data_IF_235413200844
#
_entry.id   IF_235413200844
#
_cell.length_a   1.000
_cell.length_b   1.000
_cell.length_c   1.000
_cell.angle_alpha   90.00
_cell.angle_beta   90.00
_cell.angle_gamma   90.00
#
_symmetry.space_group_name_H-M   'P 1'
#
loop_
_entity.id
_entity.type
_entity.pdbx_description
1 polymer ?
#
# COMPACT_ATOMS: atom_id res chain seq x y z
N UNK A 1 47.74 26.69 24.45
CA UNK A 1 46.69 27.03 25.44
C UNK A 1 45.13 26.57 25.87
N UNK A 2 45.11 25.91 26.92
CA UNK A 2 44.14 25.12 27.18
C UNK A 2 43.47 26.21 27.77
N UNK A 3 42.42 26.25 27.05
CA UNK A 3 40.95 26.38 27.41
C UNK A 3 40.37 25.67 28.21
N UNK A 4 40.50 25.81 29.88
CA UNK A 4 39.64 25.41 30.97
C UNK A 4 37.81 26.10 29.91
N UNK A 5 37.23 24.88 30.01
CA UNK A 5 36.10 24.88 30.15
C UNK A 5 35.19 24.80 30.86
N UNK A 6 35.19 26.33 31.40
CA UNK A 6 34.54 26.78 33.20
C UNK A 6 32.80 26.23 33.17
N UNK A 7 32.34 25.66 33.20
CA UNK A 7 31.38 25.30 33.54
C UNK A 7 30.68 26.11 34.55
N UNK A 8 29.84 27.53 34.34
CA UNK A 8 29.18 27.92 35.52
C UNK A 8 28.21 26.90 35.52
N UNK A 9 27.67 26.86 36.89
CA UNK A 9 26.62 26.26 37.53
C UNK A 9 25.29 26.73 36.72
N UNK A 10 24.76 27.52 36.09
CA UNK A 10 24.20 27.50 34.99
C UNK A 10 24.02 26.72 33.65
N UNK A 11 25.66 26.72 33.32
CA UNK A 11 25.99 25.67 32.02
C UNK A 11 25.13 24.57 32.43
N UNK A 12 26.03 23.64 33.67
CA UNK A 12 25.63 22.03 34.14
C UNK A 12 24.03 22.40 34.16
N UNK A 13 23.09 23.30 34.74
CA UNK A 13 21.63 23.39 35.11
C UNK A 13 21.29 22.93 33.61
N UNK A 14 21.56 23.89 32.55
CA UNK A 14 20.71 23.90 31.22
C UNK A 14 21.58 22.40 30.44
N UNK A 15 22.35 22.18 30.31
CA UNK A 15 22.70 20.68 30.07
C UNK A 15 21.95 19.27 30.90
N UNK A 16 22.19 19.62 31.79
CA UNK A 16 21.07 18.69 32.56
C UNK A 16 20.07 18.40 32.25
N UNK A 17 19.30 20.04 31.89
CA UNK A 17 17.71 20.18 31.63
C UNK A 17 17.78 19.66 30.51
N UNK A 18 18.29 19.98 29.45
CA UNK A 18 17.90 18.74 27.96
C UNK A 18 18.18 17.98 28.02
N UNK A 19 19.44 17.38 28.64
CA UNK A 19 19.55 16.02 28.74
C UNK A 19 18.28 15.00 29.43
N UNK A 20 17.72 15.85 30.27
CA UNK A 20 16.52 15.11 30.86
C UNK A 20 15.41 15.18 30.28
N UNK A 21 15.29 16.21 29.65
CA UNK A 21 14.16 16.58 27.99
C UNK A 21 14.13 15.51 27.31
N UNK A 22 15.53 15.30 26.72
CA UNK A 22 15.77 14.31 25.65
C UNK A 22 15.68 13.11 26.01
N UNK A 23 15.85 12.60 27.02
CA UNK A 23 15.74 11.31 28.17
C UNK A 23 14.08 11.10 28.00
N UNK A 24 13.21 12.04 28.55
CA UNK A 24 11.60 11.87 28.58
C UNK A 24 11.43 12.18 27.18
N UNK A 25 11.41 12.74 25.90
CA UNK A 25 11.29 12.97 24.71
C UNK A 25 11.54 11.05 24.01
N UNK A 26 12.67 10.56 24.43
CA UNK A 26 13.21 9.51 23.89
C UNK A 26 12.26 8.35 24.77
N UNK A 27 11.46 8.55 25.83
CA UNK A 27 10.77 8.01 26.56
C UNK A 27 9.56 7.87 25.74
N UNK A 28 9.30 8.98 25.38
CA UNK A 28 7.65 9.16 24.84
C UNK A 28 7.83 8.82 23.05
N UNK A 29 8.89 8.91 23.05
CA UNK A 29 8.97 8.36 21.68
C UNK A 29 8.64 6.71 21.40
N UNK A 30 9.52 6.00 22.22
CA UNK A 30 9.02 4.89 22.53
C UNK A 30 7.91 4.31 22.62
N UNK A 31 6.92 4.94 23.54
CA UNK A 31 5.91 4.79 24.04
C UNK A 31 4.60 4.93 22.95
N UNK A 32 5.44 5.97 22.01
CA UNK A 32 3.96 6.01 20.74
C UNK A 32 4.60 5.08 19.46
N UNK A 33 5.87 4.98 20.02
CA UNK A 33 6.14 3.59 18.86
C UNK A 33 4.97 2.59 17.82
N UNK A 34 4.54 1.63 19.15
CA UNK A 34 3.39 0.92 18.45
C UNK A 34 2.16 1.69 17.75
N UNK A 35 2.05 2.82 17.98
CA UNK A 35 0.80 3.75 17.98
C UNK A 35 0.95 4.29 16.50
N UNK A 36 2.17 4.21 16.27
CA UNK A 36 2.93 5.14 14.84
C UNK A 36 1.92 4.58 13.43
N UNK A 37 2.11 3.31 13.18
CA UNK A 37 0.97 3.02 12.29
C UNK A 37 -0.16 3.26 12.21
N UNK A 38 -1.17 3.02 13.58
CA UNK A 38 -2.18 3.46 13.54
C UNK A 38 -2.96 4.71 13.25
N UNK A 39 -2.00 5.86 13.93
CA UNK A 39 -1.43 6.95 13.72
C UNK A 39 -1.93 7.65 12.13
N UNK A 40 -0.37 6.78 11.19
CA UNK A 40 -0.58 6.81 9.89
C UNK A 40 -1.77 6.64 9.23
N UNK A 41 -2.29 5.72 9.47
CA UNK A 41 -3.28 5.19 8.97
C UNK A 41 -4.83 5.80 9.36
N UNK A 42 -5.05 5.98 10.30
CA UNK A 42 -5.95 7.17 10.61
C UNK A 42 -5.93 8.55 9.79
N UNK A 43 -4.29 9.32 10.05
CA UNK A 43 -4.26 10.78 9.01
C UNK A 43 -4.54 10.18 7.36
N UNK A 44 -4.21 8.74 7.21
CA UNK A 44 -4.64 8.66 5.57
C UNK A 44 -6.11 8.43 5.20
N UNK A 45 -7.31 7.83 6.21
CA UNK A 45 -8.31 7.78 6.28
C UNK A 45 -9.36 8.61 6.50
N UNK A 46 -8.60 9.82 7.47
CA UNK A 46 -9.60 10.92 7.53
C UNK A 46 -9.25 11.97 6.58
N UNK A 47 -7.84 11.86 5.52
CA UNK A 47 -7.84 12.92 4.68
C UNK A 47 -9.12 12.28 3.51
N UNK A 48 -9.22 10.98 3.27
CA UNK A 48 -9.86 10.39 1.90
C UNK A 48 -11.34 10.84 2.69
N UNK A 49 -11.68 10.25 3.68
CA UNK A 49 -12.96 10.60 4.11
C UNK A 49 -13.65 11.63 4.55
N UNK A 50 -12.26 13.20 4.34
CA UNK A 50 -12.75 14.27 5.16
C UNK A 50 -14.28 14.94 4.40
N UNK A 51 -14.38 14.56 2.91
CA UNK A 51 -15.21 15.44 2.62
C UNK A 51 -16.72 14.57 2.99
N UNK A 52 -16.60 13.16 3.54
CA UNK A 52 -17.74 12.75 3.86
C UNK A 52 -17.89 13.25 5.50
N UNK A 53 -16.97 13.58 5.83
CA UNK A 53 -17.20 14.13 7.36
C UNK A 53 -17.90 15.39 7.28
N UNK A 54 -17.30 16.45 6.38
CA UNK A 54 -17.44 17.87 6.17
C UNK A 54 -19.55 17.85 5.86
N UNK A 55 -19.75 16.80 5.38
CA UNK A 55 -21.35 16.64 4.92
C UNK A 55 -22.03 16.31 6.36
N UNK A 56 -21.40 14.80 6.97
CA UNK A 56 -21.93 15.16 7.97
C UNK A 56 -21.84 15.70 9.22
N UNK A 57 -20.70 17.07 8.94
CA UNK A 57 -20.99 18.16 10.07
C UNK A 57 -22.04 19.11 9.93
N UNK A 58 -22.36 19.38 8.60
CA UNK A 58 -23.61 20.26 8.45
C UNK A 58 -25.10 19.62 8.50
N UNK A 59 -24.62 18.26 8.60
CA UNK A 59 -26.25 17.06 9.14
C UNK A 59 -26.09 17.69 10.29
N UNK A 60 -25.35 17.46 10.85
CA UNK A 60 -25.43 17.33 12.39
C UNK A 60 -25.47 19.10 13.12
N UNK A 61 -25.75 19.52 12.42
CA UNK A 61 -25.48 21.12 12.95
C UNK A 61 -24.55 21.57 13.67
N UNK A 62 -23.01 21.45 12.95
CA UNK A 62 -21.64 21.48 13.37
C UNK A 62 -21.17 21.14 14.58
N UNK A 63 -21.92 19.86 15.22
CA UNK A 63 -21.58 19.04 16.37
C UNK A 63 -20.10 18.05 15.47
N UNK A 64 -19.23 18.36 16.32
CA UNK A 64 -18.24 17.89 15.37
C UNK A 64 -17.72 16.25 16.77
N UNK A 65 -18.41 16.10 17.63
CA UNK A 65 -18.32 14.58 18.09
C UNK A 65 -19.02 13.85 17.03
N UNK A 66 -20.31 14.34 17.04
CA UNK A 66 -21.58 13.35 16.32
C UNK A 66 -21.02 12.87 14.88
N UNK A 67 -20.65 13.86 14.32
CA UNK A 67 -20.23 13.89 13.08
C UNK A 67 -19.00 13.01 12.66
N UNK A 68 -17.82 12.79 13.97
CA UNK A 68 -16.96 12.40 13.71
C UNK A 68 -17.04 10.73 14.40
N UNK A 69 -17.94 10.24 14.96
CA UNK A 69 -18.41 9.06 15.42
C UNK A 69 -19.31 8.33 14.26
N UNK A 70 -20.08 9.13 13.50
CA UNK A 70 -20.87 8.84 12.42
C UNK A 70 -19.44 8.23 11.33
N UNK A 71 -18.70 9.39 11.49
CA UNK A 71 -17.84 9.15 9.97
C UNK A 71 -17.19 7.64 10.34
N UNK A 72 -16.61 7.83 11.48
CA UNK A 72 -15.65 6.62 11.90
C UNK A 72 -15.98 5.39 11.90
N UNK A 73 -17.82 5.28 12.39
CA UNK A 73 -18.29 4.23 12.36
C UNK A 73 -18.64 3.92 10.63
N UNK A 74 -18.81 4.83 9.79
CA UNK A 74 -18.83 4.35 8.15
C UNK A 74 -17.84 4.12 7.78
N UNK A 75 -16.60 4.39 8.12
CA UNK A 75 -15.32 4.06 7.35
C UNK A 75 -14.78 3.09 7.98
N UNK A 76 -15.28 2.47 9.38
CA UNK A 76 -14.52 1.04 10.17
C UNK A 76 -15.37 -0.02 8.83
N UNK A 77 -16.98 0.47 8.92
CA UNK A 77 -17.80 -0.68 7.94
C UNK A 77 -17.40 -0.76 6.52
N UNK A 78 -16.82 0.72 6.20
CA UNK A 78 -16.78 0.54 4.86
C UNK A 78 -15.36 -0.60 4.65
N UNK A 79 -14.45 -0.65 5.59
CA UNK A 79 -12.80 -0.97 5.14
C UNK A 79 -13.39 -2.55 6.20
N UNK A 80 -14.33 -2.93 7.10
CA UNK A 80 -14.33 -4.16 7.66
C UNK A 80 -15.78 -4.86 6.88
N UNK A 81 -16.32 -4.81 6.00
CA UNK A 81 -17.09 -5.01 5.79
C UNK A 81 -16.92 -6.08 4.52
N UNK A 82 -15.81 -5.61 3.53
CA UNK A 82 -15.28 -6.41 2.10
C UNK A 82 -14.18 -7.35 2.97
N UNK A 83 -13.42 -7.20 4.09
CA UNK A 83 -12.61 -7.73 4.65
C UNK A 83 -13.38 -9.21 5.73
N UNK A 84 -14.14 -8.95 6.05
CA UNK A 84 -15.26 -10.11 6.71
C UNK A 84 -15.81 -10.79 5.82
N UNK A 85 -16.09 -9.94 4.57
CA UNK A 85 -16.95 -10.84 3.22
C UNK A 85 -15.29 -12.16 2.89
N UNK A 86 -14.04 -11.05 2.76
CA UNK A 86 -13.23 -12.46 1.72
C UNK A 86 -13.26 -13.24 2.94
N UNK A 87 -12.80 -12.82 4.17
CA UNK A 87 -12.41 -13.70 5.49
C UNK A 87 -13.54 -15.05 5.96
N UNK A 88 -14.39 -14.86 5.50
CA UNK A 88 -15.85 -15.77 5.56
C UNK A 88 -16.12 -16.57 4.08
N UNK A 89 -15.84 -16.16 3.48
CA UNK A 89 -15.50 -16.90 1.92
C UNK A 89 -14.34 -17.69 1.95
N UNK A 90 -13.18 -17.41 2.35
CA UNK A 90 -11.87 -17.94 2.65
C UNK A 90 -12.42 -19.24 3.59
N UNK A 91 -12.70 -19.18 4.49
CA UNK A 91 -13.32 -19.74 6.13
C UNK A 91 -14.08 -21.18 4.97
N UNK A 92 -15.03 -21.07 4.02
CA UNK A 92 -16.17 -22.05 3.77
C UNK A 92 -15.34 -22.96 2.74
N UNK A 93 -14.45 -21.96 2.19
CA UNK A 93 -13.56 -22.82 0.60
C UNK A 93 -12.23 -23.44 1.48
N UNK A 94 -11.66 -23.03 2.70
CA UNK A 94 -10.64 -23.47 3.33
C UNK A 94 -10.99 -25.32 3.34
N UNK A 95 -11.55 -26.16 3.68
CA UNK A 95 -12.01 -27.17 3.97
C UNK A 95 -11.82 -28.18 2.25
N UNK A 96 -12.52 -27.61 0.94
CA UNK A 96 -12.18 -27.88 -0.19
C UNK A 96 -11.11 -27.62 -0.65
N UNK A 97 -9.97 -26.55 -0.13
CA UNK A 97 -8.70 -26.38 -0.67
C UNK A 97 -7.94 -27.31 0.42
N UNK A 98 -8.46 -27.32 1.33
CA UNK A 98 -7.17 -28.68 2.19
C UNK A 98 -7.74 -30.07 1.91
N UNK A 99 -8.66 -30.13 1.19
CA UNK A 99 -8.82 -31.66 1.10
C UNK A 99 -8.69 -31.70 -1.03
N UNK A 100 -8.59 -30.49 -1.95
CA UNK A 100 -7.73 -30.55 -3.14
C UNK A 100 -6.30 -30.35 -3.02
N UNK A 101 -5.77 -29.87 -1.45
CA UNK A 101 -4.55 -30.35 -1.55
C UNK A 101 -3.72 -31.52 -1.17
N UNK A 102 -4.68 -31.70 -0.15
CA UNK A 102 -4.24 -32.79 1.02
C UNK A 102 -4.17 -34.63 0.07
N UNK A 103 -4.99 -34.31 -0.50
CA UNK A 103 -5.73 -35.96 -1.71
C UNK A 103 -4.48 -35.81 -2.53
N UNK A 104 -3.66 -36.90 -2.57
CA UNK A 104 -2.77 -37.85 -3.08
C UNK A 104 -2.63 -37.71 -4.93
N UNK A 105 -3.92 -37.08 -5.47
CA UNK A 105 -3.76 -36.59 -6.69
C UNK A 105 -3.36 -35.59 -7.43
N UNK A 106 -2.60 -35.36 -6.56
CA UNK A 106 -1.29 -34.88 -7.28
C UNK A 106 -0.18 -35.42 -8.67
N UNK A 107 -0.39 -36.72 -8.23
CA UNK A 107 0.69 -37.17 -9.81
C UNK A 107 -0.47 -37.15 -10.87
N UNK A 108 -1.93 -37.15 -10.66
CA UNK A 108 -2.62 -37.23 -11.91
C UNK A 108 -2.83 -35.62 -12.42
N UNK A 109 -3.18 -35.03 -11.36
CA UNK A 109 -2.85 -33.34 -11.67
C UNK A 109 -1.78 -32.90 -12.33
N UNK A 110 -0.70 -33.77 -11.94
CA UNK A 110 0.78 -32.82 -13.05
C UNK A 110 0.28 -33.85 -14.47
N UNK A 111 0.45 -34.89 -14.43
CA UNK A 111 0.38 -35.59 -15.72
C UNK A 111 -0.54 -34.31 -16.58
N UNK A 112 -2.13 -34.09 -16.28
CA UNK A 112 -2.72 -33.25 -16.59
C UNK A 112 -2.23 -31.85 -17.10
N UNK A 113 -0.91 -31.00 -16.40
CA UNK A 113 -0.56 -30.00 -16.60
C UNK A 113 0.77 -30.54 -17.80
N UNK A 114 1.04 -31.51 -18.08
CA UNK A 114 2.22 -32.20 -18.10
C UNK A 114 1.96 -32.12 -20.10
N UNK A 115 0.65 -32.97 -19.64
CA UNK A 115 -0.32 -33.14 -21.21
C UNK A 115 -0.42 -31.87 -22.04
N UNK A 116 -1.14 -31.08 -21.06
CA UNK A 116 -1.47 -29.32 -21.51
C UNK A 116 0.07 -28.72 -22.32
N UNK A 117 1.08 -29.03 -21.10
CA UNK A 117 2.52 -28.55 -21.79
C UNK A 117 2.82 -29.02 -22.73
N UNK A 118 2.77 -30.74 -23.18
CA UNK A 118 3.01 -31.18 -24.59
C UNK A 118 2.03 -31.08 -25.33
N UNK A 119 1.06 -30.16 -25.69
CA UNK A 119 -0.33 -29.85 -26.04
C UNK A 119 0.11 -28.66 -26.96
N UNK A 120 1.18 -27.82 -26.21
CA UNK A 120 1.74 -26.99 -26.19
C UNK A 120 2.98 -26.59 -27.29
N UNK A 121 3.84 -27.84 -27.44
CA UNK A 121 4.55 -28.49 -28.63
C UNK A 121 6.15 -27.60 -27.67
N UNK A 122 6.01 -27.69 -26.65
CA UNK A 122 7.53 -27.03 -26.03
C UNK A 122 8.62 -28.22 -26.05
N UNK A 123 8.21 -29.10 -26.08
CA UNK A 123 9.13 -30.37 -25.92
C UNK A 123 9.81 -30.65 -27.33
N UNK A 124 9.37 -29.86 -28.46
CA UNK A 124 9.83 -30.10 -29.85
C UNK A 124 10.83 -28.63 -30.09
N UNK A 125 10.01 -27.82 -29.04
CA UNK A 125 11.02 -26.14 -29.37
C UNK A 125 12.66 -26.62 -28.51
N UNK A 126 12.58 -27.37 -27.24
CA UNK A 126 13.34 -27.72 -26.16
C UNK A 126 14.35 -28.72 -27.30
N UNK A 127 13.64 -29.79 -27.77
CA UNK A 127 14.59 -30.69 -28.86
C UNK A 127 15.69 -29.85 -29.72
N UNK A 128 15.17 -28.83 -30.18
CA UNK A 128 15.25 -27.84 -31.17
C UNK A 128 17.26 -27.13 -30.26
N UNK A 129 16.67 -26.99 -29.15
CA UNK A 129 18.08 -26.78 -28.44
C UNK A 129 19.06 -27.81 -27.69
N UNK A 130 18.93 -29.24 -28.57
CA UNK A 130 19.87 -29.92 -28.14
C UNK A 130 19.46 -30.90 -26.52
N UNK A 131 18.20 -30.55 -26.19
CA UNK A 131 17.91 -30.96 -24.51
C UNK A 131 17.44 -32.21 -24.93
N UNK A 132 17.60 -33.54 -23.98
CA UNK A 132 16.88 -34.88 -24.16
C UNK A 132 15.64 -34.55 -23.71
N UNK A 133 14.68 -35.21 -24.65
CA UNK A 133 12.66 -34.80 -24.02
C UNK A 133 12.47 -36.39 -22.48
N UNK A 134 13.37 -36.73 -22.78
CA UNK A 134 12.69 -37.83 -21.77
C UNK A 134 13.30 -37.78 -20.39
N UNK A 135 14.72 -37.33 -19.89
CA UNK A 135 14.76 -36.48 -18.71
C UNK A 135 14.16 -35.71 -18.15
N UNK A 136 14.00 -34.94 -19.57
CA UNK A 136 13.78 -32.83 -18.88
C UNK A 136 12.08 -33.40 -18.61
N UNK A 137 11.33 -34.20 -19.28
CA UNK A 137 10.04 -34.44 -19.08
C UNK A 137 9.54 -34.84 -17.45
N UNK A 138 10.62 -36.11 -16.94
CA UNK A 138 10.80 -36.28 -15.45
C UNK A 138 11.12 -35.00 -14.70
N UNK A 139 12.12 -34.39 -15.26
CA UNK A 139 13.11 -33.35 -14.04
C UNK A 139 11.92 -32.24 -14.14
N UNK A 140 10.83 -31.84 -15.06
CA UNK A 140 9.87 -31.12 -15.34
C UNK A 140 8.38 -31.32 -14.98
N UNK A 141 8.45 -32.89 -14.57
CA UNK A 141 7.49 -33.00 -13.97
C UNK A 141 7.48 -33.04 -12.10
N UNK A 142 8.65 -33.07 -11.59
CA UNK A 142 8.56 -33.25 -10.50
C UNK A 142 9.22 -31.65 -9.99
N UNK A 143 9.29 -30.85 -10.81
CA UNK A 143 9.68 -29.62 -10.78
C UNK A 143 8.30 -28.56 -10.81
N UNK A 144 7.52 -29.13 -11.58
CA UNK A 144 6.49 -28.80 -11.67
C UNK A 144 5.09 -28.89 -10.05
N UNK A 145 5.34 -30.82 -9.63
CA UNK A 145 4.86 -30.91 -8.43
C UNK A 145 5.14 -30.42 -7.27
N UNK A 146 6.72 -30.21 -7.42
CA UNK A 146 7.29 -29.61 -6.18
C UNK A 146 6.95 -28.09 -5.98
N UNK A 147 6.43 -27.09 -7.00
CA UNK A 147 6.05 -26.09 -7.02
C UNK A 147 4.51 -25.42 -6.61
N UNK A 148 4.02 -26.89 -7.62
CA UNK A 148 2.59 -26.44 -7.11
C UNK A 148 2.13 -26.97 -5.47
N UNK A 149 2.89 -27.95 -5.01
CA UNK A 149 2.77 -27.94 -3.34
C UNK A 149 3.16 -26.93 -2.70
N UNK A 150 4.52 -26.62 -2.69
CA UNK A 150 4.99 -25.07 -2.08
C UNK A 150 4.38 -24.22 -2.31
N UNK A 151 3.70 -24.02 -3.86
CA UNK A 151 2.55 -22.53 -3.49
C UNK A 151 1.21 -23.08 -2.83
N UNK A 152 1.11 -23.93 -2.83
CA UNK A 152 -0.29 -24.77 -1.91
C UNK A 152 -0.25 -24.65 -0.69
N UNK A 153 0.99 -25.18 0.02
CA UNK A 153 0.98 -24.83 1.42
C UNK A 153 1.80 -23.75 1.70
N UNK A 154 2.33 -22.52 0.83
CA UNK A 154 1.78 -20.80 1.25
C UNK A 154 0.68 -20.72 1.34
N UNK A 155 -0.17 -20.47 0.50
CA UNK A 155 -1.42 -20.36 0.82
C UNK A 155 -2.00 -20.71 2.09
N UNK A 156 -2.16 -21.97 2.48
CA UNK A 156 -2.58 -22.50 3.28
C UNK A 156 -2.09 -22.02 4.90
N UNK A 157 -1.05 -21.56 4.85
CA UNK A 157 0.40 -21.04 5.57
C UNK A 157 0.17 -19.52 5.78
N UNK A 158 -0.59 -18.99 4.90
CA UNK A 158 -0.39 -17.62 4.50
C UNK A 158 -2.34 -17.12 5.19
N UNK A 159 -3.00 -18.21 4.90
CA UNK A 159 -4.30 -18.29 5.24
C UNK A 159 -4.31 -18.39 6.49
N UNK A 160 -3.62 -19.21 7.33
CA UNK A 160 -3.43 -19.82 9.07
C UNK A 160 -3.46 -18.51 9.55
N UNK A 161 -1.83 -18.18 8.92
CA UNK A 161 -1.35 -16.61 9.43
C UNK A 161 -2.44 -15.42 9.75
N UNK A 162 -3.03 -15.50 8.94
CA UNK A 162 -4.39 -14.68 8.57
C UNK A 162 -5.31 -14.63 10.35
N UNK A 163 -5.98 -16.29 10.12
CA UNK A 163 -6.58 -16.33 11.01
C UNK A 163 -6.07 -16.51 12.64
N UNK A 164 -4.66 -16.43 12.62
CA UNK A 164 -3.98 -17.04 14.20
C UNK A 164 -3.49 -14.96 14.12
N UNK A 165 -3.59 -14.31 13.51
CA UNK A 165 -3.22 -12.59 13.78
C UNK A 165 -4.49 -12.04 13.89
N UNK A 166 -5.48 -12.55 13.72
CA UNK A 166 -6.94 -12.03 13.87
C UNK A 166 -7.64 -10.77 15.08
N UNK A 167 -6.84 -12.06 15.82
CA UNK A 167 -7.13 -10.64 17.55
C UNK A 167 -6.10 -9.82 17.71
N UNK A 168 -5.07 -9.99 17.44
CA UNK A 168 -4.01 -8.87 16.64
C UNK A 168 -4.32 -7.69 15.87
N UNK A 169 -5.17 -8.22 14.69
CA UNK A 169 -5.33 -7.54 13.64
C UNK A 169 -7.00 -6.59 14.14
N UNK A 170 -7.26 -6.77 15.67
CA UNK A 170 -8.84 -6.46 16.01
C UNK A 170 -8.42 -5.72 16.41
N UNK A 171 -7.14 -6.04 17.31
CA UNK A 171 -6.53 -4.70 18.63
C UNK A 171 -6.21 -3.41 17.55
N UNK A 172 -5.43 -3.67 16.38
CA UNK A 172 -5.00 -2.07 15.51
C UNK A 172 -5.83 -2.10 14.81
N UNK A 173 -6.67 -2.43 14.23
CA UNK A 173 -8.46 -1.86 14.24
C UNK A 173 -9.05 -0.98 15.00
N UNK A 174 -9.02 -1.45 16.59
CA UNK A 174 -9.98 -0.45 17.26
C UNK A 174 -8.84 0.90 17.61
N UNK A 175 -7.34 0.59 17.48
CA UNK A 175 -6.64 2.27 18.09
C UNK A 175 -6.53 3.06 16.61
N UNK A 176 -6.73 2.50 15.13
CA UNK A 176 -6.94 3.09 13.88
C UNK A 176 -8.33 3.85 14.21
N UNK A 177 -9.35 3.18 14.59
CA UNK A 177 -11.02 3.40 14.99
C UNK A 177 -10.71 4.82 15.64
N UNK A 178 -9.96 4.67 17.17
CA UNK A 178 -9.98 5.74 17.94
C UNK A 178 -9.16 6.80 17.43
N UNK A 179 -8.42 6.67 17.13
CA UNK A 179 -7.22 7.81 16.23
C UNK A 179 -8.27 8.51 15.25
N UNK A 180 -8.49 7.84 14.61
CA UNK A 180 -9.87 8.17 13.47
C UNK A 180 -10.79 9.45 13.92
N UNK A 181 -11.60 8.84 14.60
CA UNK A 181 -12.65 9.38 15.67
C UNK A 181 -11.97 10.60 16.49
N UNK A 182 -10.78 10.40 16.98
CA UNK A 182 -10.05 11.60 17.55
C UNK A 182 -9.23 12.98 16.47
N UNK A 183 -8.86 12.18 15.00
CA UNK A 183 -8.63 13.24 14.15
C UNK A 183 -9.74 13.70 13.21
N UNK A 184 -11.03 13.50 13.05
CA UNK A 184 -12.20 14.10 12.87
C UNK A 184 -12.13 15.08 13.74
N UNK A 185 -12.40 14.71 14.88
CA UNK A 185 -12.46 15.55 15.84
C UNK A 185 -11.60 16.76 15.76
N UNK A 186 -10.44 16.78 16.53
CA UNK A 186 -9.35 17.60 17.01
C UNK A 186 -8.00 17.71 16.08
N UNK A 187 -8.51 17.07 14.51
CA UNK A 187 -7.15 16.57 13.67
C UNK A 187 -6.65 18.22 13.09
N UNK A 188 -7.40 18.83 12.86
CA UNK A 188 -7.41 20.34 12.07
C UNK A 188 -6.63 21.08 13.82
N UNK A 189 -6.59 21.26 14.20
CA UNK A 189 -6.44 21.67 15.56
C UNK A 189 -4.35 21.55 15.71
N UNK A 190 -4.53 19.98 15.86
CA UNK A 190 -3.17 19.16 15.90
C UNK A 190 -2.29 19.65 14.31
N UNK A 191 -2.78 19.16 13.54
CA UNK A 191 -2.40 19.59 12.32
C UNK A 191 -1.57 21.34 12.58
N UNK A 192 -2.36 22.44 13.09
CA UNK A 192 -1.84 23.48 13.19
C UNK A 192 -1.01 23.61 13.83
N UNK A 193 -1.34 23.16 15.20
CA UNK A 193 0.32 23.11 16.19
C UNK A 193 1.22 22.44 15.93
N UNK A 194 0.97 21.16 14.80
CA UNK A 194 2.22 20.66 14.63
C UNK A 194 3.07 21.29 13.87
N UNK A 195 2.67 22.20 12.81
CA UNK A 195 3.49 23.04 11.81
C UNK A 195 3.67 24.26 12.73
N UNK A 196 3.02 24.98 13.38
CA UNK A 196 3.68 26.27 14.91
C UNK A 196 4.93 25.83 15.07
N UNK A 197 4.91 24.68 15.77
CA UNK A 197 6.53 24.00 15.73
C UNK A 197 7.04 23.67 15.29
N UNK A 198 7.01 23.86 14.19
CA UNK A 198 8.59 24.14 13.09
C UNK A 198 9.03 25.56 13.08
N UNK A 199 10.41 25.76 12.93
CA UNK A 199 11.49 26.98 13.48
C UNK A 199 11.59 27.62 11.98
N UNK A 200 10.03 27.63 11.25
CA UNK A 200 10.21 28.27 9.93
C UNK A 200 9.12 29.36 9.75
N UNK A 201 10.00 30.41 9.08
CA UNK A 201 8.60 31.54 8.39
C UNK A 201 7.25 30.83 8.34
N UNK A 202 6.22 31.94 8.56
CA UNK A 202 4.89 31.44 8.19
C UNK A 202 4.67 31.01 6.86
N UNK A 203 5.22 31.49 5.67
CA UNK A 203 5.58 31.52 5.03
C UNK A 203 5.43 30.26 4.33
N UNK A 204 6.73 29.52 4.59
CA UNK A 204 7.45 27.92 4.46
C UNK A 204 6.42 27.07 5.36
N UNK A 205 6.01 27.52 6.40
CA UNK A 205 4.88 26.76 7.02
C UNK A 205 3.99 26.32 5.95
N UNK A 206 3.37 27.12 5.34
CA UNK A 206 2.00 27.25 4.13
C UNK A 206 2.60 26.02 3.09
N UNK A 207 3.89 26.46 2.67
CA UNK A 207 4.92 25.60 1.54
C UNK A 207 4.53 23.92 2.34
N UNK A 208 5.03 23.63 3.18
CA UNK A 208 4.82 22.57 3.37
C UNK A 208 3.80 21.64 4.24
N UNK A 209 3.02 22.75 4.75
CA UNK A 209 1.43 22.28 5.01
C UNK A 209 0.40 21.70 3.53
N UNK A 210 0.53 23.08 3.03
CA UNK A 210 0.29 22.28 1.14
C UNK A 210 0.63 21.50 0.33
N UNK A 211 1.96 21.26 0.43
CA UNK A 211 2.74 20.07 -0.56
C UNK A 211 2.33 18.53 0.28
N UNK A 212 2.30 18.57 1.65
CA UNK A 212 1.93 17.43 2.54
C UNK A 212 0.18 17.18 2.16
N UNK A 213 -0.47 18.06 2.21
CA UNK A 213 -2.01 17.83 2.11
C UNK A 213 -2.41 17.57 0.31
N UNK A 214 -1.89 18.26 -0.45
CA UNK A 214 -1.82 17.85 -1.89
C UNK A 214 -1.25 16.37 -2.04
N UNK A 215 -0.20 16.07 -2.01
CA UNK A 215 0.78 14.39 -1.65
C UNK A 215 -0.13 13.74 -1.01
N UNK A 216 -0.51 14.37 0.21
CA UNK A 216 -1.28 13.06 0.55
C UNK A 216 -2.40 12.69 -0.16
N UNK A 217 -3.20 13.52 -0.45
CA UNK A 217 -4.54 13.41 -1.45
C UNK A 217 -4.19 13.09 -2.85
N UNK A 218 -3.38 13.26 -3.48
CA UNK A 218 -2.66 12.82 -5.02
C UNK A 218 -2.36 10.77 -4.59
N UNK A 219 -2.33 10.68 -3.29
CA UNK A 219 -1.20 9.26 -3.27
C UNK A 219 -2.61 8.83 -3.26
N UNK A 220 -3.57 9.05 -2.47
CA UNK A 220 -5.10 8.40 -1.86
C UNK A 220 -5.64 7.88 -3.08
N UNK A 221 -6.40 9.25 -3.90
CA UNK A 221 -7.10 9.37 -5.10
C UNK A 221 -6.23 7.88 -5.75
N UNK A 222 -4.84 8.08 -6.28
CA UNK A 222 -4.73 7.23 -7.31
C UNK A 222 -4.84 5.93 -6.87
N UNK A 223 -4.23 5.17 -6.11
CA UNK A 223 -4.45 4.10 -4.91
C UNK A 223 -5.86 3.76 -5.26
N UNK A 224 -6.52 4.56 -4.47
CA UNK A 224 -7.80 4.32 -4.79
C UNK A 224 -8.75 4.26 -6.03
N UNK A 225 -8.06 4.69 -7.24
CA UNK A 225 -8.99 5.15 -8.16
C UNK A 225 -8.34 3.75 -9.04
N UNK A 226 -6.97 3.48 -8.71
CA UNK A 226 -6.50 2.17 -9.34
C UNK A 226 -7.21 0.94 -8.72
N UNK A 227 -7.47 0.77 -7.43
CA UNK A 227 -7.76 -0.33 -7.11
C UNK A 227 -9.44 -0.28 -7.67
N UNK A 228 -10.53 0.31 -7.62
CA UNK A 228 -11.60 0.63 -8.57
C UNK A 228 -11.68 -0.13 -10.17
N UNK A 229 -10.90 0.25 -10.82
CA UNK A 229 -10.03 0.37 -12.21
C UNK A 229 -9.83 -1.32 -12.05
N UNK A 230 -9.12 -1.37 -11.37
CA UNK A 230 -8.37 -3.17 -11.23
C UNK A 230 -9.48 -4.06 -10.69
N UNK A 231 -10.33 -3.63 -10.09
CA UNK A 231 -11.49 -4.91 -9.32
C UNK A 231 -12.61 -4.77 -10.57
N UNK A 232 -13.14 -3.30 -10.73
CA UNK A 232 -14.08 -3.40 -11.90
C UNK A 232 -13.78 -4.27 -13.44
N UNK A 233 -12.57 -3.95 -14.05
CA UNK A 233 -11.75 -4.48 -15.33
C UNK A 233 -11.44 -6.09 -14.51
N UNK A 234 -11.11 -6.25 -13.86
CA UNK A 234 -11.22 -7.63 -13.60
C UNK A 234 -12.68 -8.73 -13.36
N UNK A 235 -13.58 -7.87 -12.85
CA UNK A 235 -14.46 -8.82 -12.35
C UNK A 235 -15.24 -8.85 -13.99
N UNK A 236 -15.34 -7.62 -14.86
CA UNK A 236 -15.83 -7.67 -16.25
C UNK A 236 -14.77 -8.72 -16.78
N UNK A 237 -13.15 -8.76 -16.75
CA UNK A 237 -12.58 -10.29 -17.92
C UNK A 237 -13.37 -11.64 -17.31
N UNK A 238 -13.39 -11.83 -15.89
CA UNK A 238 -13.82 -13.12 -15.72
C UNK A 238 -15.21 -12.83 -15.77
N UNK A 239 -16.24 -12.33 -15.80
CA UNK A 239 -17.43 -12.28 -16.39
C UNK A 239 -17.57 -13.00 -17.71
N UNK A 240 -16.61 -11.91 -18.66
CA UNK A 240 -16.75 -12.71 -20.12
C UNK A 240 -16.21 -13.87 -19.94
N UNK A 241 -15.36 -14.19 -19.24
CA UNK A 241 -14.54 -15.65 -19.35
C UNK A 241 -15.22 -16.96 -18.94
N UNK A 242 -16.32 -16.32 -18.43
CA UNK A 242 -17.80 -17.33 -17.63
C UNK A 242 -17.12 -18.30 -16.65
N UNK A 243 -16.21 -17.34 -15.42
CA UNK A 243 -15.82 -17.84 -14.32
C UNK A 243 -16.59 -17.14 -13.54
N UNK A 244 -17.53 -18.46 -12.55
CA UNK A 244 -18.22 -18.13 -11.38
C UNK A 244 -17.93 -17.09 -10.15
N UNK A 245 -19.25 -16.53 -10.13
CA UNK A 245 -18.83 -15.27 -9.03
C UNK A 245 -18.22 -14.56 -9.29
N UNK A 246 -18.28 -13.73 -10.52
CA UNK A 246 -17.15 -12.88 -11.05
C UNK A 246 -17.41 -11.07 -10.59
N UNK A 247 -18.45 -11.13 -10.02
CA UNK A 247 -18.41 -9.98 -8.93
C UNK A 247 -17.61 -9.57 -7.41
N UNK A 248 -17.71 -11.13 -6.90
CA UNK A 248 -17.59 -11.47 -5.75
C UNK A 248 -15.57 -11.18 -5.97
N UNK A 249 -15.32 -12.02 -6.73
CA UNK A 249 -13.93 -11.67 -7.62
C UNK A 249 -13.12 -10.65 -7.61
N UNK A 250 -14.03 -9.84 -8.69
CA UNK A 250 -13.67 -8.40 -9.00
C UNK A 250 -13.58 -7.56 -7.47
N UNK A 251 -14.49 -7.91 -6.51
CA UNK A 251 -14.52 -7.10 -5.34
C UNK A 251 -13.26 -7.61 -4.69
N UNK A 252 -12.65 -8.96 -4.59
CA UNK A 252 -11.56 -9.26 -4.14
C UNK A 252 -10.47 -8.86 -4.52
N UNK A 253 -10.66 -8.78 -5.88
CA UNK A 253 -9.44 -8.44 -6.80
C UNK A 253 -9.32 -6.43 -6.32
N UNK A 254 -10.42 -6.01 -5.84
CA UNK A 254 -10.43 -4.41 -5.48
C UNK A 254 -9.56 -4.50 -4.31
N UNK A 255 -9.86 -5.25 -3.58
CA UNK A 255 -9.40 -5.43 -2.54
C UNK A 255 -7.58 -5.34 -2.13
N UNK A 256 -7.63 -6.25 -2.64
CA UNK A 256 -5.99 -6.67 -3.17
C UNK A 256 -5.22 -5.99 -3.93
N UNK A 257 -6.18 -5.25 -4.79
CA UNK A 257 -5.63 -4.12 -5.49
C UNK A 257 -4.74 -3.35 -4.53
N UNK A 258 -5.06 -2.99 -3.57
CA UNK A 258 -4.21 -1.87 -2.77
C UNK A 258 -3.22 -2.76 -2.24
N UNK A 259 -2.14 -3.43 -2.38
CA UNK A 259 -1.34 -4.16 -2.76
C UNK A 259 -0.60 -4.58 -3.59
N UNK A 260 0.28 -3.33 -3.79
CA UNK A 260 1.20 -3.47 -5.31
C UNK A 260 1.92 -4.55 -5.82
N UNK A 261 1.60 -5.27 -7.15
CA UNK A 261 1.93 -6.53 -7.96
C UNK A 261 1.56 -7.83 -7.82
N UNK A 262 0.59 -7.77 -6.37
CA UNK A 262 -0.30 -9.02 -6.20
C UNK A 262 -1.75 -8.29 -6.38
N UNK A 263 -2.50 -7.47 -6.68
CA UNK A 263 -3.74 -7.00 -6.43
C UNK A 263 -4.44 -7.72 -7.41
N UNK A 264 -4.57 -7.21 -8.50
CA UNK A 264 -5.34 -8.12 -9.60
C UNK A 264 -4.98 -9.62 -9.66
N UNK A 265 -3.52 -9.78 -10.05
CA UNK A 265 -3.18 -10.92 -10.33
C UNK A 265 -3.11 -11.83 -9.71
N UNK A 266 -3.45 -11.81 -8.17
CA UNK A 266 -3.99 -13.08 -6.75
C UNK A 266 -5.27 -13.88 -7.59
N UNK A 267 -6.13 -12.68 -8.20
CA UNK A 267 -7.52 -13.40 -8.98
C UNK A 267 -7.54 -13.48 -10.28
N UNK A 268 -7.03 -13.14 -11.12
CA UNK A 268 -7.35 -13.88 -12.42
C UNK A 268 -6.25 -14.71 -12.72
N UNK A 269 -5.13 -15.01 -12.53
CA UNK A 269 -3.86 -15.62 -12.39
C UNK A 269 -4.46 -17.63 -11.72
N UNK A 270 -5.28 -17.70 -10.74
CA UNK A 270 -6.11 -18.63 -10.31
C UNK A 270 -7.19 -18.80 -10.89
N UNK A 271 -7.94 -17.63 -11.57
CA UNK A 271 -9.02 -17.97 -12.59
C UNK A 271 -8.48 -18.35 -13.82
N UNK A 272 -7.72 -18.46 -14.27
CA UNK A 272 -7.24 -19.35 -15.73
C UNK A 272 -6.51 -20.41 -15.89
N UNK A 273 -5.98 -20.79 -14.25
CA UNK A 273 -5.51 -22.30 -14.28
C UNK A 273 -7.14 -22.84 -13.83
N UNK A 274 -8.11 -22.57 -13.15
CA UNK A 274 -9.22 -22.80 -12.90
C UNK A 274 -9.76 -23.29 -14.76
N UNK A 275 -10.05 -22.06 -15.11
CA UNK A 275 -10.36 -22.84 -16.73
C UNK A 275 -9.58 -23.39 -17.75
N UNK A 276 -7.92 -23.59 -17.54
CA UNK A 276 -7.19 -24.32 -18.24
C UNK A 276 -8.32 -25.80 -17.76
N UNK A 277 -8.34 -26.24 -16.15
CA UNK A 277 -8.56 -27.34 -15.85
C UNK A 277 -9.93 -27.81 -16.61
N UNK A 278 -10.93 -26.72 -16.62
CA UNK A 278 -12.05 -26.82 -17.06
C UNK A 278 -12.20 -26.83 -18.57
N UNK A 279 -10.79 -27.15 -19.24
CA UNK A 279 -10.69 -27.35 -20.53
C UNK A 279 -11.35 -26.43 -21.65
N UNK A 280 -11.44 -24.31 -20.90
CA UNK A 280 -11.35 -23.48 -21.87
C UNK A 280 -10.29 -22.78 -21.94
N UNK A 281 -9.44 -23.95 -23.31
CA UNK A 281 -8.01 -22.84 -23.16
C UNK A 281 -8.35 -21.20 -23.86
N UNK A 282 -9.31 -21.26 -25.21
CA UNK A 282 -9.72 -19.77 -25.31
C UNK A 282 -9.83 -18.70 -24.19
N UNK A 283 -10.94 -18.78 -23.57
CA UNK A 283 -10.97 -18.33 -22.24
C UNK A 283 -9.70 -18.19 -21.13
N UNK A 284 -9.58 -19.01 -20.85
CA UNK A 284 -8.39 -18.74 -20.16
C UNK A 284 -7.02 -18.11 -21.05
N UNK A 285 -6.97 -17.90 -22.31
CA UNK A 285 -5.76 -17.00 -22.77
C UNK A 285 -6.39 -15.76 -22.54
N UNK A 286 -7.52 -15.74 -23.33
CA UNK A 286 -8.55 -14.40 -23.22
C UNK A 286 -8.03 -13.47 -21.46
N UNK A 287 -7.85 -14.00 -20.73
CA UNK A 287 -8.68 -13.51 -19.45
C UNK A 287 -6.91 -13.37 -18.94
N UNK A 288 -6.10 -14.61 -19.44
CA UNK A 288 -4.26 -14.12 -19.40
C UNK A 288 -4.19 -12.91 -19.60
N UNK A 289 -4.43 -12.67 -21.11
CA UNK A 289 -3.99 -11.07 -22.03
C UNK A 289 -4.82 -10.43 -21.48
N UNK A 290 -6.06 -10.60 -21.26
CA UNK A 290 -6.99 -9.02 -20.19
C UNK A 290 -6.76 -8.44 -19.04
N UNK A 291 -5.19 -9.93 -18.16
CA UNK A 291 -5.11 -9.52 -16.95
C UNK A 291 -3.90 -8.93 -16.63
N UNK A 292 -3.05 -9.69 -17.78
CA UNK A 292 -1.73 -8.77 -17.68
C UNK A 292 -1.65 -7.44 -18.31
N UNK A 293 -2.87 -6.92 -19.59
CA UNK A 293 -3.05 -5.17 -19.81
C UNK A 293 -3.22 -4.98 -17.70
N UNK A 294 -4.22 -5.22 -17.12
CA UNK A 294 -4.77 -4.56 -15.87
C UNK A 294 -3.26 -4.60 -15.34
N UNK A 295 -2.86 -5.56 -15.13
CA UNK A 295 -1.87 -5.25 -14.63
C UNK A 295 -0.43 -4.46 -14.74
N UNK A 296 -0.21 -4.06 -16.48
CA UNK A 296 0.65 -3.40 -16.62
C UNK A 296 0.15 -1.75 -16.16
N UNK A 297 -1.22 -1.53 -16.49
CA UNK A 297 -1.89 -0.59 -16.55
C UNK A 297 -2.01 -0.41 -15.08
N UNK A 298 -1.78 -0.78 -14.17
CA UNK A 298 -1.70 -0.62 -12.51
C UNK A 298 -0.29 0.48 -12.64
N UNK A 299 0.66 -0.31 -13.29
CA UNK A 299 2.23 -0.34 -12.60
C UNK A 299 2.55 1.06 -13.48
N UNK A 300 1.71 1.82 -14.74
CA UNK A 300 1.96 3.16 -15.23
C UNK A 300 0.91 4.46 -14.66
N UNK A 301 -0.36 3.91 -14.18
CA UNK A 301 -1.33 4.67 -14.04
C UNK A 301 -0.90 5.00 -12.56
N UNK A 302 -0.53 4.18 -11.73
CA UNK A 302 -0.53 4.65 -9.93
C UNK A 302 0.69 5.77 -9.98
N UNK A 303 1.80 5.35 -10.90
CA UNK A 303 2.85 6.70 -10.24
C UNK A 303 2.59 7.80 -11.48
N UNK A 304 1.63 7.99 -12.22
CA UNK A 304 1.53 9.15 -13.07
C UNK A 304 0.30 9.46 -12.69
N UNK A 305 -0.74 9.26 -12.44
CA UNK A 305 -1.13 10.20 -11.10
C UNK A 305 -0.82 10.83 -10.30
N UNK A 306 -0.39 9.78 -9.25
CA UNK A 306 0.48 10.74 -7.91
C UNK A 306 1.74 11.73 -8.93
N UNK A 307 2.28 11.55 -9.61
CA UNK A 307 3.28 12.34 -10.45
C UNK A 307 2.73 13.79 -10.95
N UNK A 308 1.40 13.21 -11.56
CA UNK A 308 0.58 14.95 -12.31
C UNK A 308 0.40 15.87 -11.40
N UNK A 309 -0.19 15.16 -10.08
CA UNK A 309 -0.94 16.14 -9.03
C UNK A 309 0.36 16.83 -8.04
N UNK A 310 1.08 15.68 -7.43
CA UNK A 310 2.43 16.20 -6.79
C UNK A 310 3.41 16.91 -6.99
N UNK A 311 3.21 16.70 -8.63
CA UNK A 311 4.11 17.39 -9.19
C UNK A 311 5.76 16.95 -9.06
N UNK A 312 6.17 15.49 -9.00
CA UNK A 312 7.31 14.52 -8.41
C UNK A 312 7.64 13.77 -9.97
N UNK A 313 8.95 13.98 -10.09
CA UNK A 313 9.17 12.49 -11.06
C UNK A 313 8.76 11.19 -10.70
N UNK A 314 8.04 10.28 -11.87
CA UNK A 314 7.54 9.17 -11.75
C UNK A 314 8.93 8.25 -11.28
N UNK A 315 10.05 8.70 -12.25
CA UNK A 315 10.97 8.06 -11.26
C UNK A 315 11.48 8.53 -9.78
N UNK A 316 11.44 8.88 -9.49
CA UNK A 316 11.81 8.44 -7.93
C UNK A 316 10.60 8.06 -7.18
N UNK A 317 9.28 8.48 -7.46
CA UNK A 317 8.28 7.78 -6.98
C UNK A 317 7.98 6.22 -7.13
N UNK A 318 8.55 5.88 -7.93
CA UNK A 318 8.53 4.13 -8.55
C UNK A 318 10.02 3.71 -7.23
N UNK A 319 11.18 4.55 -7.17
CA UNK A 319 11.98 3.67 -6.41
C UNK A 319 11.48 4.20 -4.84
N UNK A 320 10.65 5.10 -4.40
CA UNK A 320 10.70 5.88 -3.10
C UNK A 320 9.62 4.72 -2.91
N UNK A 321 8.57 4.47 -3.52
CA UNK A 321 7.38 3.38 -3.67
C UNK A 321 8.10 2.81 -2.82
N UNK A 322 8.69 1.54 -4.14
CA UNK A 322 9.17 0.55 -3.27
C UNK A 322 10.09 0.19 -2.78
N UNK A 323 10.96 1.08 -2.13
CA UNK A 323 11.94 1.07 -0.71
C UNK A 323 10.45 1.92 0.69
N UNK A 324 9.87 2.64 0.06
CA UNK A 324 8.72 2.45 1.60
C UNK A 324 8.21 1.31 1.82
N UNK A 325 7.74 0.27 0.88
CA UNK A 325 7.29 -1.27 0.68
C UNK A 325 8.49 -1.87 1.71
N UNK A 326 9.29 -1.72 1.25
CA UNK A 326 10.07 -2.82 1.98
C UNK A 326 10.29 -1.94 3.43
N UNK A 327 10.90 -0.79 3.85
CA UNK A 327 11.16 -0.13 5.22
C UNK A 327 10.14 -0.10 5.86
N UNK A 328 8.40 0.02 5.68
CA UNK A 328 7.24 0.49 6.38
C UNK A 328 6.44 -0.52 5.86
N UNK A 329 6.44 -1.41 5.33
CA UNK A 329 5.36 -2.84 4.51
C UNK A 329 4.50 -1.56 4.02
N UNK A 330 3.33 -2.37 4.44
CA UNK A 330 2.24 -1.86 3.21
C UNK A 330 1.78 -0.14 3.61
N UNK A 331 2.17 0.50 4.47
CA UNK A 331 2.03 2.00 4.85
C UNK A 331 3.03 2.34 3.93
N UNK A 332 4.53 2.01 3.86
CA UNK A 332 5.65 2.79 2.44
C UNK A 332 4.75 3.11 1.31
N UNK A 333 3.93 2.54 0.70
CA UNK A 333 3.19 2.82 -0.40
C UNK A 333 2.55 4.55 -0.73
N UNK A 334 2.37 4.26 0.64
CA UNK A 334 1.31 5.75 1.09
C UNK A 334 2.82 6.83 1.43
N UNK A 335 3.88 6.12 2.66
CA UNK A 335 4.66 7.22 2.76
C UNK A 335 5.96 7.26 2.30
N UNK A 336 6.39 6.63 1.04
CA UNK A 336 7.44 6.86 0.11
C UNK A 336 7.04 7.79 -0.49
N UNK A 337 6.16 8.02 -1.47
CA UNK A 337 5.97 9.54 -1.70
C UNK A 337 5.53 10.59 -0.94
N UNK A 338 5.43 10.46 0.24
CA UNK A 338 5.01 11.58 1.10
C UNK A 338 6.80 12.12 1.41
N UNK A 339 7.24 10.98 1.73
CA UNK A 339 8.71 11.49 2.41
C UNK A 339 9.58 12.02 1.26
N UNK A 340 9.17 11.51 -0.23
CA UNK A 340 9.83 12.21 -0.84
C UNK A 340 9.35 13.56 -1.23
N UNK A 341 8.33 13.75 -1.30
CA UNK A 341 7.48 14.98 -1.27
C UNK A 341 7.98 16.49 -0.44
N UNK A 342 7.85 16.13 0.54
CA UNK A 342 8.51 16.64 1.99
C UNK A 342 9.77 16.49 1.75
N UNK A 343 10.69 15.66 1.65
CA UNK A 343 12.28 16.29 1.42
C UNK A 343 12.47 17.44 0.42
N UNK A 344 12.08 17.59 -0.47
CA UNK A 344 11.86 18.38 -1.79
C UNK A 344 11.27 19.29 -1.71
N UNK A 345 10.23 19.69 -0.81
CA UNK A 345 10.07 21.00 -0.36
C UNK A 345 10.33 21.71 0.62
N UNK A 346 11.71 20.94 1.65
CA UNK A 346 12.36 21.55 2.15
C UNK A 346 13.84 21.90 1.49
N UNK A 347 14.34 20.98 0.64
CA UNK A 347 15.40 21.28 -0.02
C UNK A 347 14.80 22.32 -1.10
N UNK A 348 13.42 22.95 -1.37
CA UNK A 348 13.25 23.87 -2.51
C UNK A 348 13.63 24.99 -1.43
N UNK A 349 12.95 25.34 -0.11
CA UNK A 349 13.03 26.06 1.00
C UNK A 349 14.49 26.61 1.17
N UNK A 350 15.21 25.11 1.82
CA UNK A 350 16.91 25.47 1.91
C UNK A 350 17.44 26.44 0.47
N UNK A 351 17.33 25.86 -0.62
CA UNK A 351 17.34 27.09 -1.95
C UNK A 351 17.35 27.93 -1.94
N UNK A 352 15.92 28.40 -1.92
CA UNK A 352 15.13 29.68 -1.66
C UNK A 352 16.12 30.62 -0.56
N UNK A 353 16.09 30.26 0.72
CA UNK A 353 16.54 31.22 1.48
C UNK A 353 18.26 31.10 1.42
N UNK A 354 18.92 30.08 1.72
CA UNK A 354 20.46 30.39 1.28
C UNK A 354 21.08 30.28 -0.44
N UNK A 355 20.63 29.96 -1.23
CA UNK A 355 21.27 29.82 -2.27
C UNK A 355 20.91 31.60 -3.35
N UNK A 356 19.80 31.75 -3.20
CA UNK A 356 18.93 32.69 -3.71
C UNK A 356 19.45 34.20 -3.30
N UNK A 357 19.19 34.04 -1.83
CA UNK A 357 20.22 35.43 -0.98
C UNK A 357 21.46 35.49 -0.83
N UNK A 358 22.27 34.52 -1.71
CA UNK A 358 23.82 34.65 -1.96
C UNK A 358 23.63 35.41 -3.42
N UNK A 359 23.38 35.47 -3.81
CA UNK A 359 23.07 36.81 -4.92
C UNK A 359 23.51 38.22 -4.78
N UNK A 360 24.12 39.06 -4.93
CA UNK A 360 24.34 40.27 -4.74
C UNK A 360 23.51 41.00 -5.78
N UNK A 361 22.82 41.83 -5.16
CA UNK A 361 22.24 42.78 -6.27
C UNK A 361 22.67 43.24 -7.49
N UNK A 362 22.87 42.47 -8.62
CA UNK A 362 23.83 43.45 -9.81
C UNK A 362 23.05 44.33 -10.26
N UNK A 363 21.63 44.71 -9.71
CA UNK A 363 20.95 45.76 -10.67
C UNK A 363 21.25 46.99 -10.16
N UNK A 364 21.72 47.17 -8.88
CA UNK A 364 22.52 48.70 -8.11
C UNK A 364 23.79 49.53 -9.34
N UNK A 365 24.11 48.55 -9.90
CA UNK A 365 25.70 49.15 -10.87
C UNK A 365 25.53 50.05 -12.27
N UNK A 366 23.84 50.21 -12.54
CA UNK A 366 23.73 50.59 -13.45
C UNK A 366 22.90 51.88 -13.40
N UNK A 367 22.81 52.77 -12.62
CA UNK A 367 22.60 54.15 -12.06
C UNK A 367 23.52 55.06 -11.65
N UNK A 368 25.11 54.78 -11.99
CA UNK A 368 25.51 56.31 -11.30
C UNK A 368 26.60 57.06 -12.92
#
# INVERSE_FOLDING_TARGET
MKTEFNLSRQNIFVIAFFALLAVLFSMLLSLLEPFISSFTWATILVMVFYPLYSRFLKWTGNRRELASFFTTILVLAFLALPGFFVVMNLAKELPNAYDFISTSQWDQKSLWVMDKLKAVNIGTWLQNWGIDSTQTNTILQKEITSTLQKFADLLLQKVAEVFNNLPLFCVQVFFVAVAVFFFFRDGARLAMKAIELLPLEKEYQKIVSHTFSVTVTAVVRAVFLCAVLQGGMTGIGLYAAGVPLPILLGLVAFVNSFIPFLGAASVWIPACIWLLYQNQETAALGLALWGIIITVLDQVLRPWLIGNEAKLSVFWLFFTTIGGLKVYGFLGIFLGPIILSMGMAFLSIYREVYLTSAQPDSSKKSRD
#
